data_IF_090276820836
#
_entry.id   IF_090276820836
#
_cell.length_a   1.000
_cell.length_b   1.000
_cell.length_c   1.000
_cell.angle_alpha   90.00
_cell.angle_beta   90.00
_cell.angle_gamma   90.00
#
_symmetry.space_group_name_H-M   'P 1'
#
loop_
_entity.id
_entity.type
_entity.pdbx_description
1 polymer ?
#
# COMPACT_ATOMS: atom_id res chain seq x y z
N UNK A 1 -28.33 -41.97 -34.88
CA UNK A 1 -29.20 -41.04 -34.27
C UNK A 1 -28.87 -39.98 -33.03
N UNK A 2 -27.55 -39.24 -33.68
CA UNK A 2 -26.65 -38.41 -32.70
C UNK A 2 -27.34 -36.84 -33.24
N UNK A 3 -27.97 -36.39 -31.75
CA UNK A 3 -28.08 -35.02 -31.62
C UNK A 3 -27.32 -34.30 -32.26
N UNK A 4 -27.41 -33.41 -33.37
CA UNK A 4 -26.44 -32.08 -33.66
C UNK A 4 -26.90 -31.58 -32.54
N UNK A 5 -26.27 -31.27 -31.35
CA UNK A 5 -26.24 -29.54 -30.77
C UNK A 5 -25.91 -28.51 -31.89
N UNK A 6 -27.27 -27.90 -31.67
CA UNK A 6 -27.21 -26.86 -32.69
C UNK A 6 -26.04 -25.66 -32.37
N UNK A 7 -25.18 -25.35 -33.57
CA UNK A 7 -24.03 -24.15 -33.44
C UNK A 7 -24.76 -23.15 -32.98
N UNK A 8 -26.21 -23.02 -32.73
CA UNK A 8 -26.85 -22.01 -31.77
C UNK A 8 -26.71 -22.08 -30.45
N UNK A 9 -27.13 -23.50 -29.88
CA UNK A 9 -27.10 -23.59 -28.47
C UNK A 9 -25.39 -23.43 -27.54
N UNK A 10 -24.08 -23.82 -29.05
CA UNK A 10 -23.26 -23.16 -28.38
C UNK A 10 -22.91 -22.19 -28.38
N UNK A 11 -23.84 -20.86 -28.87
CA UNK A 11 -23.43 -19.37 -29.09
C UNK A 11 -23.73 -19.31 -28.52
N UNK A 12 -25.13 -19.48 -28.37
CA UNK A 12 -25.91 -18.65 -26.89
C UNK A 12 -25.47 -19.60 -25.46
N UNK A 13 -25.02 -20.46 -25.14
CA UNK A 13 -23.79 -20.93 -24.07
C UNK A 13 -22.81 -20.04 -24.23
N UNK A 14 -21.75 -19.57 -24.66
CA UNK A 14 -21.01 -18.95 -24.90
C UNK A 14 -21.13 -17.36 -24.86
N UNK A 15 -22.09 -16.86 -25.38
CA UNK A 15 -22.68 -15.32 -25.46
C UNK A 15 -23.09 -15.32 -23.66
N UNK A 16 -24.00 -16.43 -23.27
CA UNK A 16 -24.29 -16.28 -21.76
C UNK A 16 -23.11 -15.95 -21.04
N UNK A 17 -22.31 -17.18 -21.18
CA UNK A 17 -21.12 -16.84 -20.55
C UNK A 17 -20.03 -15.84 -20.32
N UNK A 18 -19.89 -15.16 -21.55
CA UNK A 18 -19.54 -13.74 -22.10
C UNK A 18 -20.19 -12.86 -21.40
N UNK A 19 -21.33 -12.92 -21.31
CA UNK A 19 -22.50 -12.15 -20.27
C UNK A 19 -22.13 -11.67 -18.70
N UNK A 20 -22.10 -12.90 -18.28
CA UNK A 20 -21.41 -13.08 -16.73
C UNK A 20 -20.01 -12.20 -16.87
N UNK A 21 -19.01 -12.71 -18.07
CA UNK A 21 -18.26 -11.96 -16.89
C UNK A 21 -17.69 -10.58 -17.77
N UNK A 22 -18.59 -10.22 -18.19
CA UNK A 22 -18.70 -8.94 -19.01
C UNK A 22 -19.49 -7.36 -17.93
N UNK A 23 -19.90 -8.26 -17.26
CA UNK A 23 -20.60 -7.71 -15.79
C UNK A 23 -20.33 -8.06 -14.74
N UNK A 24 -19.35 -8.26 -13.94
CA UNK A 24 -18.83 -8.73 -12.92
C UNK A 24 -19.63 -8.08 -11.53
N UNK A 25 -20.69 -8.87 -11.07
CA UNK A 25 -21.76 -8.73 -10.08
C UNK A 25 -20.40 -8.38 -8.41
N UNK A 26 -20.64 -7.71 -7.87
CA UNK A 26 -20.02 -6.96 -6.72
C UNK A 26 -19.31 -8.60 -6.07
N UNK A 27 -19.58 -10.10 -6.33
CA UNK A 27 -19.31 -10.93 -5.49
C UNK A 27 -18.02 -11.62 -6.50
N UNK A 28 -17.87 -10.97 -7.47
CA UNK A 28 -16.89 -11.48 -8.84
C UNK A 28 -15.52 -11.28 -7.98
N UNK A 29 -15.06 -10.26 -8.13
CA UNK A 29 -14.03 -9.99 -6.89
C UNK A 29 -13.17 -10.57 -5.83
N UNK A 30 -14.39 -10.96 -5.18
CA UNK A 30 -14.45 -12.19 -3.73
C UNK A 30 -14.17 -13.30 -4.69
N UNK A 31 -15.09 -13.90 -5.79
CA UNK A 31 -14.77 -15.14 -5.84
C UNK A 31 -13.39 -15.32 -6.77
N UNK A 32 -12.74 -14.51 -7.44
CA UNK A 32 -11.63 -14.44 -8.14
C UNK A 32 -10.71 -14.58 -7.38
N UNK A 33 -10.36 -13.62 -6.30
CA UNK A 33 -9.29 -13.76 -4.92
C UNK A 33 -8.95 -15.08 -4.43
N UNK A 34 -10.44 -16.16 -4.12
CA UNK A 34 -10.64 -17.13 -3.12
C UNK A 34 -9.81 -18.11 -4.36
N UNK A 35 -10.05 -18.03 -5.93
CA UNK A 35 -9.59 -19.03 -6.76
C UNK A 35 -8.35 -18.71 -6.78
N UNK A 36 -7.45 -17.30 -6.82
CA UNK A 36 -5.99 -17.72 -6.97
C UNK A 36 -5.23 -17.98 -5.79
N UNK A 37 -6.36 -17.69 -4.63
CA UNK A 37 -5.51 -18.30 -3.58
C UNK A 37 -5.30 -19.47 -3.57
N UNK A 38 -6.53 -20.31 -3.98
CA UNK A 38 -6.48 -21.84 -3.49
C UNK A 38 -5.63 -22.36 -5.13
N UNK A 39 -5.44 -21.82 -6.12
CA UNK A 39 -4.37 -22.52 -6.96
C UNK A 39 -2.78 -21.82 -6.23
N UNK A 40 -2.97 -20.92 -5.53
CA UNK A 40 -1.57 -21.13 -4.95
C UNK A 40 -1.50 -22.15 -3.47
N UNK A 41 -2.33 -22.46 -3.08
CA UNK A 41 -2.07 -23.28 -2.12
C UNK A 41 -2.29 -24.52 -2.46
N UNK A 42 -2.99 -24.91 -3.74
CA UNK A 42 -2.57 -26.13 -4.21
C UNK A 42 -1.16 -26.19 -5.45
N UNK A 43 -0.47 -25.59 -5.96
CA UNK A 43 0.72 -25.37 -7.01
C UNK A 43 1.33 -24.66 -6.57
N UNK A 44 2.11 -23.87 -5.39
CA UNK A 44 2.93 -23.52 -4.78
C UNK A 44 3.33 -24.19 -3.59
N UNK A 45 4.85 -24.64 -3.59
CA UNK A 45 5.45 -24.96 -2.32
C UNK A 45 5.26 -24.53 -1.12
N UNK A 46 4.66 -24.55 0.17
CA UNK A 46 5.32 -23.53 1.50
C UNK A 46 3.98 -22.69 0.84
N UNK A 47 3.46 -22.22 0.32
CA UNK A 47 2.21 -21.25 -0.14
C UNK A 47 1.43 -21.25 1.60
N UNK A 48 0.86 -22.48 1.38
CA UNK A 48 0.17 -21.96 3.22
C UNK A 48 0.66 -22.76 4.37
N UNK A 49 1.72 -22.05 4.74
CA UNK A 49 2.68 -21.92 6.09
C UNK A 49 2.37 -20.19 6.82
N UNK A 50 2.30 -20.39 7.92
CA UNK A 50 2.66 -19.47 8.80
C UNK A 50 3.41 -18.11 8.62
N UNK A 51 4.67 -18.42 7.92
CA UNK A 51 5.61 -17.91 7.36
C UNK A 51 5.19 -16.97 6.27
N UNK A 52 4.45 -17.57 5.17
CA UNK A 52 3.74 -17.06 4.21
C UNK A 52 2.72 -16.03 4.38
N UNK A 53 1.79 -16.89 5.25
CA UNK A 53 1.01 -15.51 5.42
C UNK A 53 1.41 -14.48 6.57
N UNK A 54 2.51 -14.74 7.41
CA UNK A 54 2.86 -13.38 7.92
C UNK A 54 3.42 -12.40 6.92
N UNK A 55 3.90 -12.67 6.15
CA UNK A 55 4.84 -12.08 4.94
C UNK A 55 3.70 -10.84 4.41
N UNK A 56 2.57 -11.72 3.93
CA UNK A 56 2.06 -11.39 3.34
C UNK A 56 1.32 -10.37 3.92
N UNK A 57 0.71 -10.62 5.37
CA UNK A 57 0.29 -9.57 6.34
C UNK A 57 0.90 -8.40 6.61
N UNK A 58 2.37 -7.74 6.59
CA UNK A 58 3.02 -7.12 6.57
C UNK A 58 2.81 -6.59 5.41
N UNK A 59 3.37 -6.94 4.35
CA UNK A 59 3.03 -6.13 3.03
C UNK A 59 1.46 -5.83 2.80
N UNK A 60 0.90 -6.11 3.26
CA UNK A 60 -0.97 -5.89 2.85
C UNK A 60 -0.70 -4.53 4.05
N UNK A 61 -0.91 -4.45 5.15
CA UNK A 61 -0.52 -3.76 6.15
C UNK A 61 -0.34 -2.36 6.04
N UNK A 62 0.99 -2.29 5.38
CA UNK A 62 1.85 -1.15 4.78
C UNK A 62 0.92 -0.63 3.74
N UNK A 63 0.40 -1.48 2.64
CA UNK A 63 -0.81 -0.75 1.81
C UNK A 63 -1.78 -0.40 2.02
N UNK A 64 -2.75 -0.88 3.07
CA UNK A 64 -3.77 -0.87 3.90
C UNK A 64 -3.19 0.79 4.93
N UNK A 65 -2.48 1.25 5.49
CA UNK A 65 -2.28 2.50 6.16
C UNK A 65 -2.30 3.40 4.85
N UNK A 66 -1.19 3.07 4.21
CA UNK A 66 -1.13 4.42 2.99
C UNK A 66 -2.84 4.33 2.42
N UNK A 67 -3.35 3.27 2.27
CA UNK A 67 -5.08 3.16 1.82
C UNK A 67 -5.90 4.10 2.24
N UNK A 68 -6.19 3.98 3.57
CA UNK A 68 -6.67 4.85 5.18
C UNK A 68 -6.32 6.36 4.36
N UNK A 69 -5.23 6.58 4.41
CA UNK A 69 -5.09 8.38 4.11
C UNK A 69 -5.11 8.40 2.69
N UNK A 70 -4.79 7.40 1.57
CA UNK A 70 -5.60 7.98 -0.04
C UNK A 70 -6.86 7.94 0.55
N UNK A 71 -7.80 7.61 1.00
CA UNK A 71 -9.30 7.87 1.28
C UNK A 71 -9.59 9.39 1.51
N UNK A 72 -8.60 9.58 2.59
CA UNK A 72 -9.45 11.31 3.01
C UNK A 72 -8.82 12.24 1.82
N UNK A 73 -8.10 11.63 1.10
CA UNK A 73 -7.51 13.06 -0.68
C UNK A 73 -8.92 12.26 -1.60
N UNK A 74 -9.19 10.79 -1.83
CA UNK A 74 -10.43 10.71 -2.58
C UNK A 74 -11.78 11.51 -2.26
N UNK A 75 -11.81 11.45 -1.09
CA UNK A 75 -13.25 12.08 -0.32
C UNK A 75 -13.22 13.64 -0.73
N UNK A 76 -12.11 13.78 -0.61
CA UNK A 76 -11.65 15.21 -0.94
C UNK A 76 -11.85 15.35 -2.83
N UNK A 77 -12.21 14.81 -3.26
CA UNK A 77 -11.82 14.80 -4.95
C UNK A 77 -10.96 14.97 -5.11
N UNK A 78 -9.86 14.75 -4.64
CA UNK A 78 -7.98 15.49 -5.11
C UNK A 78 -7.60 13.85 -5.36
N UNK A 79 -6.49 14.05 -5.69
CA UNK A 79 -5.37 12.70 -6.37
C UNK A 79 -4.31 12.95 -5.60
N UNK A 80 -2.91 12.33 -4.62
CA UNK A 80 -1.88 12.42 -4.42
C UNK A 80 -0.98 10.81 -5.02
N UNK A 81 -0.59 11.67 -6.01
CA UNK A 81 0.55 10.53 -7.02
C UNK A 81 2.06 10.50 -6.32
N UNK A 82 1.92 11.60 -4.73
CA UNK A 82 3.34 11.38 -4.29
C UNK A 82 3.55 10.11 -3.55
N UNK A 83 2.49 9.88 -3.00
CA UNK A 83 2.23 8.86 -1.62
C UNK A 83 4.13 7.36 -1.62
N UNK A 84 4.30 6.70 -2.82
CA UNK A 84 5.02 6.50 -3.01
C UNK A 84 6.44 6.74 -2.55
N UNK A 85 6.70 8.55 -3.41
CA UNK A 85 7.82 8.79 -3.28
C UNK A 85 8.21 9.60 -1.79
N UNK A 86 7.40 9.64 -1.18
CA UNK A 86 6.88 9.66 0.32
C UNK A 86 7.50 8.58 1.35
N UNK A 87 6.96 7.20 0.89
CA UNK A 87 7.36 6.25 1.61
C UNK A 87 8.98 6.21 1.40
N UNK A 88 9.46 6.27 -0.15
CA UNK A 88 10.99 5.95 -0.02
C UNK A 88 11.97 7.48 0.73
N UNK A 89 11.14 8.61 0.60
CA UNK A 89 11.77 9.63 1.55
C UNK A 89 12.13 9.21 2.69
N UNK A 90 10.51 9.26 3.48
CA UNK A 90 10.56 8.86 4.66
C UNK A 90 11.28 7.76 5.15
N UNK A 91 11.84 6.84 4.47
CA UNK A 91 12.91 5.40 4.76
C UNK A 91 13.79 5.97 4.77
N UNK A 92 14.25 6.89 4.03
CA UNK A 92 15.72 6.84 3.33
C UNK A 92 16.42 8.40 4.95
N UNK A 93 15.19 9.43 5.31
CA UNK A 93 15.90 9.75 6.10
C UNK A 93 15.38 9.14 7.78
N UNK A 94 15.01 8.49 7.95
CA UNK A 94 14.74 7.15 9.31
C UNK A 94 16.34 6.83 9.15
N UNK A 95 16.47 6.09 8.27
CA UNK A 95 17.91 5.42 8.29
C UNK A 95 18.97 5.93 8.11
N UNK A 96 19.20 7.22 7.96
CA UNK A 96 20.23 8.45 8.19
C UNK A 96 19.63 8.80 9.50
N UNK A 97 18.93 9.25 9.79
CA UNK A 97 18.97 9.81 11.41
C UNK A 97 18.93 8.58 12.57
N UNK A 98 18.82 7.26 12.26
CA UNK A 98 19.39 6.25 12.66
C UNK A 98 20.50 5.59 12.96
N UNK A 99 21.15 6.21 11.61
CA UNK A 99 22.78 5.42 11.53
C UNK A 99 23.62 7.03 12.22
N UNK A 100 23.37 8.15 12.64
CA UNK A 100 23.54 8.95 13.52
C UNK A 100 23.21 8.45 15.30
N UNK A 101 22.61 7.77 15.21
CA UNK A 101 22.42 7.18 16.90
C UNK A 101 21.55 7.95 17.54
N UNK A 102 20.60 8.63 16.81
CA UNK A 102 19.24 9.53 17.08
C UNK A 102 18.33 7.92 17.57
N UNK A 103 17.74 8.04 18.91
CA UNK A 103 16.53 7.83 19.68
C UNK A 103 15.55 6.88 17.96
N UNK A 104 15.25 5.61 18.37
CA UNK A 104 14.43 5.47 17.47
C UNK A 104 12.94 6.36 17.41
N UNK A 105 12.39 6.04 18.49
CA UNK A 105 10.95 6.93 18.57
C UNK A 105 11.49 8.73 19.08
N UNK A 106 12.40 8.95 18.88
CA UNK A 106 12.52 10.48 17.99
C UNK A 106 12.61 10.25 16.80
N UNK A 107 13.48 9.41 16.06
CA UNK A 107 13.32 9.38 14.47
C UNK A 107 11.74 9.26 13.78
N UNK A 108 10.83 8.33 14.68
CA UNK A 108 9.30 7.97 13.90
C UNK A 108 8.74 9.53 14.37
N UNK A 109 9.02 9.75 15.30
CA UNK A 109 8.19 11.45 15.23
C UNK A 109 8.54 12.49 14.21
N UNK A 110 9.63 12.76 14.30
CA UNK A 110 10.66 13.24 13.46
C UNK A 110 10.00 13.09 12.00
N UNK A 111 10.20 11.78 11.31
CA UNK A 111 9.67 11.30 10.26
C UNK A 111 7.93 11.30 9.89
N UNK A 112 7.16 11.13 11.04
CA UNK A 112 6.20 11.43 10.88
C UNK A 112 5.30 13.14 10.86
N UNK A 113 6.65 13.88 11.68
CA UNK A 113 6.34 15.36 11.19
C UNK A 113 7.00 15.69 9.93
N UNK A 114 8.04 15.11 9.50
CA UNK A 114 8.27 15.49 7.74
C UNK A 114 7.30 15.14 6.86
N UNK A 115 6.53 13.88 6.76
CA UNK A 115 5.48 13.63 6.13
C UNK A 115 4.09 14.46 6.50
N UNK A 116 3.70 15.17 7.57
CA UNK A 116 2.88 16.04 7.41
C UNK A 116 3.20 16.81 6.91
N UNK A 117 4.67 17.47 7.02
CA UNK A 117 5.06 18.90 6.79
C UNK A 117 4.95 18.97 5.48
N UNK A 118 5.23 17.64 4.47
CA UNK A 118 5.32 17.91 3.05
C UNK A 118 3.82 17.60 2.70
N UNK A 119 2.80 16.97 3.29
CA UNK A 119 1.69 16.99 2.84
C UNK A 119 0.54 18.34 3.75
N UNK A 120 1.32 19.27 4.08
CA UNK A 120 0.54 20.38 4.23
C UNK A 120 1.05 21.10 2.91
N UNK A 121 2.63 21.52 2.57
CA UNK A 121 2.69 21.68 1.50
C UNK A 121 1.82 21.91 0.31
N UNK A 122 1.41 20.57 -0.10
CA UNK A 122 0.61 20.23 -1.25
C UNK A 122 -0.41 20.73 -0.81
N UNK A 123 -0.93 20.32 0.50
CA UNK A 123 -2.82 20.46 0.73
C UNK A 123 -2.61 22.64 0.85
N UNK A 124 -1.72 23.49 0.58
CA UNK A 124 -1.34 24.23 0.61
C UNK A 124 -1.40 24.84 -0.94
N UNK A 125 -0.42 24.46 -1.66
CA UNK A 125 -0.26 24.97 -3.31
C UNK A 125 -1.17 24.64 -3.54
N UNK A 126 -2.57 23.40 -3.41
CA UNK A 126 -3.33 23.15 -4.12
C UNK A 126 -4.11 24.32 -3.75
N UNK A 127 -4.60 24.21 -2.45
CA UNK A 127 -5.68 25.01 -2.04
C UNK A 127 -5.39 26.49 -1.76
N UNK A 128 -4.79 26.90 -1.86
CA UNK A 128 -4.06 28.29 -2.06
C UNK A 128 -4.17 29.12 -3.19
N UNK A 129 -3.07 28.51 -3.75
CA UNK A 129 -2.65 28.70 -5.30
C UNK A 129 -3.63 27.94 -6.57
N UNK A 130 -4.67 27.11 -5.83
CA UNK A 130 -5.52 26.60 -7.02
C UNK A 130 -5.02 25.56 -8.23
N UNK A 131 -3.58 25.39 -7.77
CA UNK A 131 -3.42 24.22 -8.68
C UNK A 131 -4.08 22.87 -8.92
N UNK A 132 -4.15 21.93 -9.71
CA UNK A 132 -4.90 20.61 -9.68
C UNK A 132 -3.80 19.63 -8.77
N UNK A 133 -4.36 19.54 -8.24
CA UNK A 133 -3.55 18.31 -6.80
C UNK A 133 -2.42 17.27 -7.72
N UNK A 134 -3.43 16.58 -9.14
CA UNK A 134 -2.21 15.74 -9.55
C UNK A 134 -1.30 16.46 -9.71
N UNK A 135 -1.14 17.48 -10.67
CA UNK A 135 -0.20 18.48 -11.34
C UNK A 135 0.74 18.76 -10.08
N UNK A 136 0.73 19.01 -8.98
CA UNK A 136 1.36 19.29 -7.41
C UNK A 136 1.95 18.11 -6.75
N UNK A 137 1.10 17.38 -6.76
CA UNK A 137 1.65 15.62 -6.05
C UNK A 137 2.92 15.06 -7.20
N UNK A 138 2.58 15.45 -8.31
CA UNK A 138 3.47 14.40 -9.30
C UNK A 138 4.95 15.29 -9.09
N UNK A 139 4.77 16.80 -9.22
CA UNK A 139 5.93 17.39 -8.78
C UNK A 139 6.50 16.98 -7.97
N UNK A 140 5.82 16.84 -6.50
CA UNK A 140 6.30 16.38 -5.39
C UNK A 140 6.79 15.02 -4.95
N UNK A 141 6.29 14.46 -5.88
CA UNK A 141 7.05 13.10 -6.23
C UNK A 141 8.33 12.71 -6.91
N UNK A 142 8.64 13.73 -7.97
CA UNK A 142 9.86 14.23 -8.15
C UNK A 142 10.65 14.74 -7.44
N UNK A 143 10.47 15.62 -6.77
CA UNK A 143 11.44 16.39 -5.52
C UNK A 143 11.35 15.40 -4.67
N UNK A 144 10.69 14.81 -4.21
CA UNK A 144 10.86 13.70 -3.00
C UNK A 144 11.87 12.37 -3.35
N UNK A 145 11.81 12.04 -4.57
CA UNK A 145 12.67 10.97 -4.92
C UNK A 145 14.11 11.28 -5.54
N UNK A 146 14.08 12.63 -5.80
CA UNK A 146 15.31 13.04 -6.26
C UNK A 146 16.35 13.61 -4.93
N UNK A 147 15.29 14.17 -4.13
CA UNK A 147 15.84 14.55 -2.07
C UNK A 147 16.74 12.87 -2.06
N UNK A 148 15.94 11.66 -1.85
CA UNK A 148 16.35 10.43 -1.82
C UNK A 148 17.39 9.92 -2.37
N UNK A 149 17.29 10.42 -3.73
CA UNK A 149 18.74 9.69 -4.14
C UNK A 149 19.95 10.62 -4.23
N UNK A 150 19.83 12.02 -4.57
CA UNK A 150 20.72 13.02 -3.97
C UNK A 150 21.28 13.03 -2.17
N UNK A 151 20.63 12.59 -0.88
CA UNK A 151 21.46 12.56 -0.12
C UNK A 151 21.75 11.38 0.25
N UNK A 152 21.68 10.37 -0.88
CA UNK A 152 22.20 9.09 -0.66
C UNK A 152 23.40 8.08 -1.50
N UNK A 153 23.07 8.89 -2.08
CA UNK A 153 24.13 8.95 -3.46
C UNK A 153 23.65 7.65 -4.52
N UNK A 154 22.42 7.16 -4.28
CA UNK A 154 21.75 6.38 -5.28
C UNK A 154 21.91 4.92 -4.37
N UNK A 155 22.47 5.04 -3.43
CA UNK A 155 22.80 4.19 -2.37
C UNK A 155 21.77 3.53 -1.67
N UNK A 156 21.75 2.29 -1.32
CA UNK A 156 20.25 2.35 0.38
C UNK A 156 21.01 2.33 1.23
N UNK A 157 20.02 3.11 2.05
CA UNK A 157 20.70 3.57 3.58
C UNK A 157 19.79 2.33 4.43
N UNK A 158 20.71 1.11 5.07
CA UNK A 158 20.37 -0.04 5.69
C UNK A 158 19.70 0.63 7.63
N UNK A 159 18.25 0.21 7.74
CA UNK A 159 17.83 0.34 8.70
C UNK A 159 18.60 -0.71 9.83
N UNK A 160 19.22 -0.77 10.61
CA UNK A 160 19.87 -1.38 12.07
C UNK A 160 19.80 -1.48 12.75
N UNK A 161 18.86 -0.18 13.69
CA UNK A 161 18.40 -0.54 15.06
C UNK A 161 17.28 -1.37 15.00
N UNK A 162 17.59 -1.68 15.75
CA UNK A 162 16.80 -3.01 16.47
C UNK A 162 15.21 -3.06 16.80
N UNK A 163 15.43 -1.91 17.76
CA UNK A 163 14.02 -1.31 19.02
C UNK A 163 13.14 -0.69 17.81
N UNK A 164 13.70 -0.11 16.66
CA UNK A 164 12.95 0.67 15.57
C UNK A 164 12.34 -0.19 15.03
N UNK A 165 13.61 -0.99 14.20
CA UNK A 165 12.57 -2.06 13.34
C UNK A 165 11.78 -3.46 14.13
N UNK A 166 11.56 -3.50 15.32
CA UNK A 166 10.90 -4.56 16.25
C UNK A 166 9.28 -3.53 16.44
N UNK A 167 9.59 -2.66 17.00
CA UNK A 167 8.36 -1.90 16.91
C UNK A 167 7.47 -1.65 15.22
N UNK A 168 8.35 -1.21 14.31
CA UNK A 168 7.27 -0.40 13.31
C UNK A 168 6.89 -1.57 12.05
N UNK A 169 8.62 -2.77 12.17
CA UNK A 169 8.17 -3.89 10.92
C UNK A 169 8.56 -4.83 11.21
N UNK A 170 9.72 -5.48 11.95
CA UNK A 170 10.30 -6.67 12.17
C UNK A 170 9.50 -7.45 12.59
N UNK A 171 9.27 -7.00 14.31
CA UNK A 171 8.71 -7.57 15.98
C UNK A 171 7.32 -8.15 15.62
N UNK A 172 6.76 -8.93 16.64
CA UNK A 172 5.82 -9.72 16.57
C UNK A 172 5.16 -9.47 17.76
N UNK A 173 3.94 -9.18 18.00
CA UNK A 173 2.94 -8.87 19.28
C UNK A 173 2.09 -10.14 19.32
N UNK A 174 2.14 -11.08 20.53
CA UNK A 174 0.97 -12.10 20.40
C UNK A 174 1.22 -12.83 18.98
N UNK A 175 2.37 -12.95 18.63
CA UNK A 175 2.74 -13.91 17.02
C UNK A 175 1.79 -13.23 16.13
N UNK A 176 1.45 -12.23 16.26
CA UNK A 176 0.67 -11.18 15.18
C UNK A 176 2.20 -9.97 14.90
N UNK A 177 2.62 -10.21 13.79
CA UNK A 177 3.73 -9.02 13.22
C UNK A 177 3.13 -7.28 13.24
N UNK A 178 4.17 -6.76 13.61
CA UNK A 178 3.44 -5.45 14.36
C UNK A 178 3.04 -4.64 13.17
N UNK A 179 3.26 -4.49 11.53
CA UNK A 179 2.61 -3.68 10.64
C UNK A 179 0.98 -3.71 11.09
N UNK A 180 0.49 -5.05 11.02
CA UNK A 180 -0.62 -5.50 11.58
C UNK A 180 -1.41 -4.30 12.58
N UNK A 181 -1.03 -4.51 13.70
CA UNK A 181 -1.44 -3.79 14.82
C UNK A 181 -1.66 -1.98 14.41
N UNK A 182 -0.47 -1.43 13.56
CA UNK A 182 -0.34 -0.26 13.42
C UNK A 182 -1.71 -0.06 12.20
N UNK A 183 -1.94 -1.17 11.45
CA UNK A 183 -3.03 -0.94 10.48
C UNK A 183 -4.29 -0.77 11.56
N UNK A 184 -4.05 -1.50 12.36
CA UNK A 184 -5.41 -1.65 12.91
C UNK A 184 -5.40 -0.23 13.75
N UNK A 185 -4.41 0.35 14.51
CA UNK A 185 -4.65 1.79 14.74
C UNK A 185 -4.85 2.65 13.79
N UNK A 186 -4.58 2.61 12.31
CA UNK A 186 -4.46 3.52 11.57
C UNK A 186 -6.22 3.30 10.92
N UNK A 187 -6.70 2.22 10.62
CA UNK A 187 -8.02 2.36 10.00
C UNK A 187 -9.17 2.53 11.55
N UNK A 188 -8.44 2.12 12.49
CA UNK A 188 -9.84 2.91 13.78
C UNK A 188 -9.76 4.40 13.80
N UNK A 189 -8.67 5.05 14.18
CA UNK A 189 -8.66 6.56 13.74
C UNK A 189 -9.00 7.16 12.63
N UNK A 190 -8.76 6.34 11.32
CA UNK A 190 -9.59 7.18 10.09
C UNK A 190 -11.15 6.34 9.99
N UNK A 191 -11.52 6.23 10.26
CA UNK A 191 -13.23 5.31 10.63
C UNK A 191 -13.36 6.87 11.86
N UNK A 192 -12.85 7.46 12.89
CA UNK A 192 -13.39 8.31 13.54
C UNK A 192 -12.99 9.59 13.44
N UNK A 193 -11.97 10.18 11.90
CA UNK A 193 -12.03 11.34 11.66
C UNK A 193 -12.88 11.09 10.51
#
# INVERSE_FOLDING_TARGET
>A
MRSILSQTDLKSSANNIISVLSKPGPHFTYILFFIVIGFFILFAPNFATLGTASAIGRITAVVTIMAVGMTFVIVCAEIDLSVGSHVSFAAMVAGILLYKDLPGWLTASLVLGLGAFVGAINGIIVTKLKIPSFLVTLGMLSVLRGLALSFTGSMPVPIVNRDYVDVLAGGSMLGVPAPIWWTLVTVVVGVYI
#
